data_IF_271797924309
#
_entry.id   IF_271797924309
#
_cell.length_a   1.000
_cell.length_b   1.000
_cell.length_c   1.000
_cell.angle_alpha   90.00
_cell.angle_beta   90.00
_cell.angle_gamma   90.00
#
_symmetry.space_group_name_H-M   'P 1'
#
loop_
_entity.id
_entity.type
_entity.pdbx_description
1 polymer ?
#
# COMPACT_ATOMS: atom_id res chain seq x y z
N UNK A 1 -0.77 -25.49 45.97
CA UNK A 1 -0.75 -24.36 44.49
C UNK A 1 -1.45 -22.50 45.70
N UNK A 2 -0.96 -22.01 45.95
CA UNK A 2 -1.23 -20.99 46.50
C UNK A 2 -1.64 -20.04 45.98
N UNK A 3 -2.73 -18.98 46.58
CA UNK A 3 -3.46 -17.92 45.39
C UNK A 3 -2.25 -16.87 44.89
N UNK A 4 -1.40 -16.36 45.91
CA UNK A 4 0.02 -15.99 45.57
C UNK A 4 0.86 -16.43 44.24
N UNK A 5 1.15 -17.48 44.23
CA UNK A 5 1.71 -18.01 42.81
C UNK A 5 1.00 -17.85 41.71
N UNK A 6 -0.58 -18.14 41.89
CA UNK A 6 -1.11 -17.64 40.54
C UNK A 6 -1.50 -16.16 40.57
N UNK A 7 -1.67 -15.12 41.40
CA UNK A 7 -1.36 -13.82 41.45
C UNK A 7 -0.38 -13.15 40.52
N UNK A 8 1.08 -13.91 40.84
CA UNK A 8 2.46 -13.45 40.10
C UNK A 8 2.23 -14.01 38.34
N UNK A 9 2.09 -15.07 38.55
CA UNK A 9 1.59 -15.17 36.95
C UNK A 9 0.84 -14.61 36.44
N UNK A 10 -0.45 -14.20 37.34
CA UNK A 10 -1.13 -13.17 36.28
C UNK A 10 -0.60 -11.15 36.14
N UNK A 11 0.07 -10.96 37.12
CA UNK A 11 0.82 -10.28 37.07
C UNK A 11 2.19 -9.92 36.10
N UNK A 12 2.92 -11.27 35.51
CA UNK A 12 3.60 -11.04 34.65
C UNK A 12 2.80 -11.52 33.13
N UNK A 13 1.77 -12.23 33.21
CA UNK A 13 0.59 -11.88 32.07
C UNK A 13 0.72 -10.40 31.78
N UNK A 14 0.29 -9.13 32.81
CA UNK A 14 -0.18 -8.32 32.50
C UNK A 14 1.20 -7.49 31.78
N UNK A 15 2.24 -7.43 32.37
CA UNK A 15 3.64 -7.15 32.12
C UNK A 15 4.07 -7.54 30.60
N UNK A 16 3.50 -8.74 29.93
CA UNK A 16 3.89 -9.42 28.54
C UNK A 16 2.89 -8.61 27.62
N UNK A 17 1.56 -8.32 28.39
CA UNK A 17 0.53 -7.32 27.43
C UNK A 17 0.98 -5.55 27.02
N UNK A 18 0.86 -5.43 25.70
CA UNK A 18 1.38 -4.07 25.87
C UNK A 18 -0.01 -3.26 25.96
N UNK A 19 0.43 -2.56 27.58
CA UNK A 19 -0.79 -1.90 27.88
C UNK A 19 -0.80 -0.47 27.34
N UNK A 20 -2.58 -0.44 26.66
CA UNK A 20 -3.05 0.86 25.98
C UNK A 20 -2.51 1.60 24.58
N UNK A 21 -1.37 2.32 25.10
CA UNK A 21 -0.47 2.97 24.57
C UNK A 21 0.12 1.91 23.16
N UNK A 22 0.66 0.60 23.70
CA UNK A 22 1.62 -0.28 22.65
C UNK A 22 0.48 -1.26 22.09
N UNK A 23 -0.37 -1.82 22.34
CA UNK A 23 -1.67 -2.10 21.79
C UNK A 23 -2.47 -1.16 20.80
N UNK A 24 -2.68 0.19 20.85
CA UNK A 24 -2.88 0.78 20.59
C UNK A 24 -2.48 0.87 18.96
N UNK A 25 -0.97 1.49 19.04
CA UNK A 25 0.04 1.64 18.51
C UNK A 25 -0.09 0.85 17.49
N UNK A 26 -0.01 -0.76 17.96
CA UNK A 26 -0.29 -2.28 16.86
C UNK A 26 -0.99 -2.21 16.39
N UNK A 27 -2.58 -1.88 17.08
CA UNK A 27 -3.66 -1.89 16.26
C UNK A 27 -3.67 -0.73 15.30
N UNK A 28 -3.32 0.26 15.07
CA UNK A 28 -3.42 1.27 14.23
C UNK A 28 -2.25 1.32 13.01
N UNK A 29 -1.07 0.34 13.23
CA UNK A 29 -0.34 -0.16 12.08
C UNK A 29 -0.73 -1.48 11.78
N UNK A 30 -1.28 -2.25 12.45
CA UNK A 30 -2.24 -3.59 11.87
C UNK A 30 -3.67 -3.36 10.94
N UNK A 31 -4.34 -1.96 11.02
CA UNK A 31 -5.21 -1.35 10.27
C UNK A 31 -4.41 -1.12 8.75
N UNK A 32 -3.46 -0.38 8.94
CA UNK A 32 -2.81 0.21 8.12
C UNK A 32 -2.28 -1.32 6.64
N UNK A 33 -1.72 -1.72 7.70
CA UNK A 33 -1.68 -3.20 7.04
C UNK A 33 -2.59 -3.84 6.18
N UNK A 34 -3.52 -4.62 6.57
CA UNK A 34 -4.98 -5.05 6.54
C UNK A 34 -4.84 -3.95 5.27
N UNK A 35 -5.25 -2.60 4.76
CA UNK A 35 -5.34 -1.81 3.67
C UNK A 35 -4.39 -2.58 2.65
N UNK A 36 -3.18 -1.85 3.13
CA UNK A 36 -2.13 -2.19 2.08
C UNK A 36 -2.15 -3.62 1.23
N UNK A 37 -2.60 -4.21 2.14
CA UNK A 37 -2.63 -5.69 1.63
C UNK A 37 -3.97 -6.05 0.77
N UNK A 38 -4.68 -5.28 0.76
CA UNK A 38 -6.04 -4.99 -0.10
C UNK A 38 -5.89 -4.80 -1.41
N UNK A 39 -4.80 -3.52 -1.10
CA UNK A 39 -4.23 -3.04 -2.68
C UNK A 39 -3.18 -4.22 -2.93
N UNK A 40 -2.31 -5.02 -2.45
CA UNK A 40 -1.60 -5.64 -2.89
C UNK A 40 -2.59 -6.99 -3.72
N UNK A 41 -3.35 -7.98 -3.07
CA UNK A 41 -4.30 -8.63 -3.41
C UNK A 41 -4.71 -8.60 -4.35
N UNK A 42 -5.33 -6.63 -4.55
CA UNK A 42 -5.58 -6.17 -5.97
C UNK A 42 -4.61 -5.71 -7.29
N UNK A 43 -3.66 -5.60 -7.32
CA UNK A 43 -2.35 -5.87 -7.70
C UNK A 43 -2.23 -7.28 -8.54
N UNK A 44 -2.36 -8.35 -7.62
CA UNK A 44 -1.73 -9.41 -8.49
C UNK A 44 -3.19 -10.42 -8.73
N UNK A 45 -3.65 -9.46 -8.68
CA UNK A 45 -4.43 -10.64 -10.29
C UNK A 45 -4.63 -10.52 -11.32
N UNK A 46 -4.44 -11.85 -12.09
CA UNK A 46 -4.29 -12.62 -12.93
C UNK A 46 -4.50 -11.61 -14.49
N UNK A 47 -6.03 -10.57 -14.96
CA UNK A 47 -6.27 -9.47 -15.41
C UNK A 47 -6.53 -8.42 -14.72
N UNK A 48 -4.89 -7.65 -15.19
CA UNK A 48 -5.00 -6.01 -14.60
C UNK A 48 -4.82 -5.24 -15.66
N UNK A 49 -5.26 -4.26 -15.26
CA UNK A 49 -4.91 -3.22 -16.76
C UNK A 49 -3.58 -1.97 -16.39
N UNK A 50 -3.05 -1.12 -16.75
CA UNK A 50 -1.96 -0.17 -16.31
C UNK A 50 -2.59 0.70 -15.85
N UNK A 51 -3.57 1.32 -16.58
CA UNK A 51 -4.59 2.21 -15.96
C UNK A 51 -5.16 1.50 -14.64
N UNK A 52 -6.00 0.84 -14.18
CA UNK A 52 -6.18 0.11 -12.63
C UNK A 52 -5.05 0.18 -11.54
N UNK A 53 -3.79 -0.59 -12.06
CA UNK A 53 -2.72 -0.27 -11.60
C UNK A 53 -2.25 0.99 -10.63
N UNK A 54 -2.24 2.20 -11.79
CA UNK A 54 -2.22 3.35 -11.43
C UNK A 54 -2.81 4.26 -10.87
N UNK A 55 -4.45 3.65 -10.82
CA UNK A 55 -5.42 4.10 -10.21
C UNK A 55 -4.72 3.64 -8.59
N UNK A 56 -4.51 2.23 -8.34
CA UNK A 56 -4.43 1.69 -7.23
C UNK A 56 -3.03 2.76 -6.41
N UNK A 57 -2.33 2.59 -7.31
CA UNK A 57 -1.12 3.49 -6.76
C UNK A 57 -1.29 4.98 -6.62
N UNK A 58 -2.24 6.05 -7.17
CA UNK A 58 -2.32 7.15 -7.06
C UNK A 58 -3.28 6.92 -5.88
N UNK A 59 -3.90 6.33 -5.47
CA UNK A 59 -5.30 6.15 -4.33
C UNK A 59 -4.38 5.96 -2.46
N UNK A 60 -3.11 4.66 -3.01
CA UNK A 60 -1.86 4.86 -2.14
C UNK A 60 -1.35 6.38 -1.55
N UNK A 61 -0.90 6.81 -2.93
CA UNK A 61 0.04 7.73 -2.59
C UNK A 61 -0.68 9.48 -1.88
N UNK A 62 -2.23 9.26 -2.11
CA UNK A 62 -3.15 10.01 -1.66
C UNK A 62 -3.38 10.08 0.08
N UNK A 63 -3.70 8.55 0.04
CA UNK A 63 -3.39 8.09 1.90
C UNK A 63 -2.06 7.97 2.41
N UNK A 64 -1.31 7.42 1.90
CA UNK A 64 0.41 7.39 2.22
C UNK A 64 1.25 8.44 1.30
N UNK A 65 1.50 9.95 1.73
CA UNK A 65 2.42 10.27 0.89
C UNK A 65 3.42 10.27 1.21
N UNK A 66 3.84 9.70 1.71
CA UNK A 66 5.53 8.93 1.81
C UNK A 66 5.90 7.99 1.17
N UNK A 67 4.48 7.10 0.03
CA UNK A 67 4.77 6.44 -0.78
C UNK A 67 4.88 6.75 -2.28
N UNK A 68 4.92 8.36 -2.37
CA UNK A 68 4.77 9.23 -3.58
C UNK A 68 6.36 9.14 -3.90
N UNK A 69 7.52 8.65 -3.28
CA UNK A 69 8.82 8.10 -4.17
C UNK A 69 9.27 7.13 -4.93
N UNK A 70 8.15 6.49 -4.12
CA UNK A 70 8.33 5.07 -4.58
C UNK A 70 6.90 4.31 -5.94
N UNK A 71 5.92 5.15 -5.76
CA UNK A 71 4.84 5.10 -6.66
C UNK A 71 4.42 6.02 -7.74
N UNK A 72 5.30 6.97 -7.61
CA UNK A 72 4.30 8.29 -8.52
C UNK A 72 5.15 7.71 -10.45
N UNK A 73 4.11 8.21 -10.88
CA UNK A 73 4.38 7.77 -12.39
C UNK A 73 5.82 8.29 -13.08
N UNK A 74 7.21 8.51 -12.02
CA UNK A 74 8.16 8.54 -12.55
C UNK A 74 9.79 8.38 -11.64
N UNK A 75 8.50 7.46 -10.68
CA UNK A 75 9.35 6.61 -9.83
C UNK A 75 10.03 5.45 -10.68
N UNK A 76 11.13 5.13 -9.69
CA UNK A 76 12.26 4.32 -10.43
C UNK A 76 11.70 2.74 -10.45
N UNK A 77 10.82 2.67 -9.68
CA UNK A 77 10.18 1.38 -10.11
C UNK A 77 9.40 1.46 -11.68
N UNK A 78 9.22 2.69 -12.27
CA UNK A 78 8.82 2.54 -13.77
C UNK A 78 9.77 2.49 -15.17
N UNK A 79 9.74 1.52 -15.64
CA UNK A 79 10.70 1.36 -16.52
C UNK A 79 11.02 1.93 -18.41
N UNK A 80 9.43 2.38 -18.25
CA UNK A 80 9.23 3.67 -19.19
C UNK A 80 8.04 4.66 -18.94
N UNK A 81 8.40 5.80 -18.33
CA UNK A 81 7.19 6.17 -18.01
C UNK A 81 6.83 6.68 -18.87
N UNK A 82 7.09 7.58 -20.30
CA UNK A 82 6.29 7.94 -21.34
C UNK A 82 5.12 6.70 -21.94
N UNK A 83 6.31 6.04 -22.22
CA UNK A 83 5.12 3.96 -22.54
C UNK A 83 4.18 4.51 -21.81
N UNK A 84 4.33 3.76 -20.56
CA UNK A 84 3.37 3.31 -19.40
C UNK A 84 2.15 4.44 -18.81
N UNK A 85 2.89 5.77 -18.78
CA UNK A 85 1.93 6.59 -19.23
C UNK A 85 0.63 7.18 -20.28
N UNK A 86 1.12 6.55 -21.81
CA UNK A 86 0.49 6.41 -22.92
C UNK A 86 -0.38 5.94 -22.98
N UNK A 87 -0.19 4.25 -22.40
CA UNK A 87 -0.54 2.87 -22.52
C UNK A 87 -2.09 3.20 -21.35
N UNK A 88 -1.82 3.80 -19.81
CA UNK A 88 -2.52 4.27 -19.20
C UNK A 88 -3.71 5.08 -19.71
N UNK A 89 -3.57 6.57 -20.90
CA UNK A 89 -4.23 7.58 -21.02
C UNK A 89 -5.19 7.19 -22.19
N UNK A 90 -4.84 6.12 -23.11
CA UNK A 90 -5.21 4.71 -23.93
C UNK A 90 -6.58 4.35 -23.42
N UNK A 91 -6.17 3.38 -22.36
CA UNK A 91 -6.94 3.01 -21.52
C UNK A 91 -8.08 4.00 -20.68
N UNK A 92 -7.92 4.98 -20.60
CA UNK A 92 -9.28 6.12 -20.19
C UNK A 92 -9.51 6.78 -20.95
N UNK A 93 -9.01 6.90 -22.41
CA UNK A 93 -9.55 7.75 -23.85
C UNK A 93 -9.31 8.86 -23.16
N UNK A 94 -7.76 8.85 -23.22
CA UNK A 94 -7.28 10.31 -22.52
C UNK A 94 -6.72 11.00 -24.24
N UNK A 95 -6.16 12.32 -24.37
CA UNK A 95 -5.43 12.82 -25.27
C UNK A 95 -3.86 12.59 -24.84
N UNK A 96 -3.13 11.79 -26.19
CA UNK A 96 -2.31 11.97 -25.96
C UNK A 96 -0.74 12.70 -26.44
N UNK A 97 0.19 13.22 -25.39
CA UNK A 97 0.74 13.95 -26.00
C UNK A 97 1.97 13.82 -27.32
N UNK A 98 2.49 14.63 -28.03
CA UNK A 98 3.59 13.81 -29.00
C UNK A 98 4.76 13.32 -28.22
N UNK A 99 5.29 13.30 -27.50
CA UNK A 99 6.06 12.29 -26.77
C UNK A 99 5.64 10.88 -26.37
N UNK A 100 4.58 11.16 -26.07
CA UNK A 100 3.79 9.93 -25.61
C UNK A 100 3.30 9.03 -27.09
N UNK A 101 3.10 10.19 -28.10
CA UNK A 101 2.82 9.13 -28.95
C UNK A 101 3.61 8.45 -29.65
N UNK A 102 5.06 8.82 -29.72
CA UNK A 102 6.31 8.41 -30.29
C UNK A 102 6.31 7.21 -29.82
N UNK A 103 6.26 6.94 -28.37
CA UNK A 103 6.87 6.07 -27.47
C UNK A 103 5.43 4.23 -28.03
N UNK A 104 4.40 4.57 -27.96
CA UNK A 104 3.33 3.66 -28.91
C UNK A 104 3.60 3.17 -30.41
N UNK A 105 3.92 4.26 -31.50
CA UNK A 105 4.88 3.63 -32.81
C UNK A 105 5.44 2.57 -33.05
#
# INVERSE_FOLDING_TARGET
>A
MEIRDAILIVSAVEELVPRGNGHRRIAAVTDKLVELDSVCVKLQAEERSMAEVRLLFDACMVKYPEMSEYLQPAAQIVHSPLFESAIVKVQNDLPLSSPEQQEIK
#
